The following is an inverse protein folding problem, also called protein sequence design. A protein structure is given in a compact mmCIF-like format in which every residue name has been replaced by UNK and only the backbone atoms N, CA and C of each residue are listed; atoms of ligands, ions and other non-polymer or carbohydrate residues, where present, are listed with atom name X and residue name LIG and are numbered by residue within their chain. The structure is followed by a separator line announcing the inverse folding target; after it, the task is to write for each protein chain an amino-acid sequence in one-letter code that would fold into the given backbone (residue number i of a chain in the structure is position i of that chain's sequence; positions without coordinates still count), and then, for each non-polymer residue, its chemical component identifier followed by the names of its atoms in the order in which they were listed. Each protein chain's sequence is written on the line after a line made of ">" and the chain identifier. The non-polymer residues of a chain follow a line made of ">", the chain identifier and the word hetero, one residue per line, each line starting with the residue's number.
data_IF_356133705998
#
_entry.id   IF_356133705998
#
_cell.length_a   1.000
_cell.length_b   1.000
_cell.length_c   1.000
_cell.angle_alpha   90.00
_cell.angle_beta   90.00
_cell.angle_gamma   90.00
#
_symmetry.space_group_name_H-M   'P 1'
#
loop_
_entity.id
_entity.type
_entity.pdbx_description
1 polymer ?
#
# COMPACT_ATOMS: atom_id res chain seq x y z
N UNK A 1 -23.49 19.65 17.79
CA UNK A 1 -22.71 19.28 16.71
C UNK A 1 -22.94 18.04 16.10
N UNK A 2 -23.55 17.09 15.66
CA UNK A 2 -24.04 15.86 15.26
C UNK A 2 -23.15 15.43 14.00
N UNK A 3 -21.80 14.94 14.42
CA UNK A 3 -20.51 14.65 13.66
C UNK A 3 -21.28 13.44 12.86
N UNK A 4 -21.61 13.19 11.37
CA UNK A 4 -21.96 12.09 10.51
C UNK A 4 -20.63 11.78 10.52
N UNK A 5 -20.90 10.48 11.37
CA UNK A 5 -19.30 9.44 11.31
C UNK A 5 -19.98 8.28 10.31
N UNK A 6 -19.24 8.89 8.82
CA UNK A 6 -19.68 7.67 7.61
C UNK A 6 -18.40 6.83 7.96
N UNK A 7 -19.08 5.42 8.13
CA UNK A 7 -18.18 4.15 8.33
C UNK A 7 -17.76 3.51 6.71
N UNK A 8 -16.37 3.08 7.31
CA UNK A 8 -15.40 2.92 6.00
C UNK A 8 -16.21 2.11 5.02
N UNK A 9 -17.52 1.41 5.44
CA UNK A 9 -18.06 0.71 4.34
C UNK A 9 -19.12 1.73 3.60
N UNK A 10 -19.95 2.33 4.36
CA UNK A 10 -20.57 3.73 4.01
C UNK A 10 -19.59 4.73 2.70
N UNK A 11 -18.79 5.04 3.09
CA UNK A 11 -17.38 5.63 2.20
C UNK A 11 -17.31 4.76 0.94
N UNK A 12 -17.10 3.60 1.06
CA UNK A 12 -16.96 2.56 0.18
C UNK A 12 -18.38 2.64 -0.83
N UNK A 13 -19.49 2.44 -0.30
CA UNK A 13 -21.24 2.62 -1.11
C UNK A 13 -21.26 4.01 -1.57
N UNK A 14 -20.68 5.04 -0.48
CA UNK A 14 -20.96 6.68 -1.38
C UNK A 14 -19.65 6.38 -2.35
N UNK A 15 -18.37 6.34 -2.56
CA UNK A 15 -17.56 6.12 -3.84
C UNK A 15 -18.68 5.19 -4.81
N UNK A 16 -19.16 3.88 -4.80
CA UNK A 16 -19.62 3.56 -5.61
C UNK A 16 -20.38 4.07 -6.13
N UNK A 17 -21.36 4.56 -5.33
CA UNK A 17 -23.13 5.40 -5.91
C UNK A 17 -22.54 6.64 -6.64
N UNK A 18 -21.52 7.20 -6.35
CA UNK A 18 -20.88 8.50 -6.86
C UNK A 18 -20.44 8.25 -8.10
N UNK A 19 -19.53 6.95 -8.32
CA UNK A 19 -19.09 6.59 -9.67
C UNK A 19 -19.87 6.03 -10.64
N UNK A 20 -21.03 5.07 -9.85
CA UNK A 20 -22.45 4.80 -10.53
C UNK A 20 -23.37 6.37 -11.32
N UNK A 21 -23.56 7.30 -10.35
CA UNK A 21 -23.97 8.39 -10.59
C UNK A 21 -23.15 9.26 -11.61
N UNK A 22 -22.04 9.34 -11.12
CA UNK A 22 -20.96 10.20 -12.16
C UNK A 22 -21.15 9.65 -13.98
N UNK A 23 -20.79 8.37 -14.02
CA UNK A 23 -21.41 7.57 -14.86
C UNK A 23 -23.09 7.91 -16.11
N UNK A 24 -23.76 8.25 -14.68
CA UNK A 24 -25.09 8.36 -15.27
C UNK A 24 -25.64 10.05 -15.91
N UNK A 25 -24.80 10.95 -14.68
CA UNK A 25 -24.89 11.77 -15.04
C UNK A 25 -24.52 12.99 -16.42
N UNK A 26 -23.38 12.40 -16.75
CA UNK A 26 -22.41 12.97 -17.71
C UNK A 26 -21.65 14.36 -17.38
N UNK A 27 -21.37 14.23 -16.29
CA UNK A 27 -20.30 15.53 -15.34
C UNK A 27 -19.04 14.33 -15.54
N UNK A 28 -18.54 14.59 -16.99
CA UNK A 28 -17.33 13.47 -16.58
C UNK A 28 -16.46 14.95 -16.53
N UNK A 29 -15.85 15.49 -14.99
CA UNK A 29 -14.04 16.17 -14.77
C UNK A 29 -13.26 15.30 -15.43
N UNK A 30 -12.70 15.12 -17.19
CA UNK A 30 -11.56 14.29 -17.35
C UNK A 30 -10.58 15.25 -16.91
N UNK A 31 -10.31 14.32 -15.78
CA UNK A 31 -8.79 15.42 -15.07
C UNK A 31 -7.73 14.07 -16.26
N UNK A 32 -6.55 14.19 -16.66
CA UNK A 32 -5.99 13.89 -17.54
C UNK A 32 -4.70 13.66 -16.45
N UNK A 33 -4.93 12.58 -15.57
CA UNK A 33 -3.43 11.80 -15.29
C UNK A 33 -2.28 11.53 -16.11
N UNK A 34 -1.29 12.50 -15.73
CA UNK A 34 0.18 11.85 -16.50
C UNK A 34 0.11 10.39 -16.28
N UNK A 35 0.74 9.67 -17.78
CA UNK A 35 0.99 8.57 -17.63
C UNK A 35 1.54 8.14 -18.75
N UNK A 36 2.51 6.77 -18.88
CA UNK A 36 3.17 6.54 -20.21
C UNK A 36 2.58 5.11 -19.91
N UNK A 37 2.61 4.35 -21.13
CA UNK A 37 2.38 3.24 -21.29
C UNK A 37 3.81 2.93 -21.89
N UNK A 38 4.53 1.59 -21.12
CA UNK A 38 5.68 1.05 -21.47
C UNK A 38 5.56 -0.25 -21.76
N UNK A 39 6.16 -1.31 -22.79
CA UNK A 39 6.42 -2.68 -22.63
C UNK A 39 7.25 -3.37 -21.81
N UNK A 40 6.98 -4.09 -21.00
CA UNK A 40 8.09 -4.62 -20.22
C UNK A 40 7.48 -5.61 -19.52
N UNK A 41 8.07 -6.80 -19.24
CA UNK A 41 7.92 -8.33 -18.78
C UNK A 41 8.52 -7.92 -17.39
N UNK A 42 7.50 -8.50 -16.81
CA UNK A 42 8.07 -8.29 -15.38
C UNK A 42 7.74 -10.43 -15.46
N UNK A 43 8.21 -11.08 -15.31
CA UNK A 43 9.51 -12.63 -14.85
C UNK A 43 8.62 -12.88 -13.60
N UNK A 44 8.35 -14.29 -13.23
CA UNK A 44 7.56 -14.69 -11.92
C UNK A 44 6.46 -13.86 -11.31
N UNK A 45 6.07 -12.98 -12.04
CA UNK A 45 5.01 -12.08 -11.10
C UNK A 45 3.91 -12.82 -11.19
N UNK A 46 2.78 -12.15 -10.16
CA UNK A 46 1.60 -13.05 -9.89
C UNK A 46 0.87 -12.38 -11.30
N UNK A 47 -0.15 -12.90 -11.53
CA UNK A 47 -1.06 -12.60 -12.51
C UNK A 47 -2.34 -12.31 -12.43
N UNK A 48 -1.92 -10.71 -11.38
CA UNK A 48 -2.57 -9.56 -10.96
C UNK A 48 -1.94 -8.44 -11.01
N UNK A 49 -2.35 -7.04 -11.05
CA UNK A 49 -1.40 -5.78 -11.56
C UNK A 49 -1.04 -5.75 -10.24
N UNK A 50 0.31 -5.27 -10.42
CA UNK A 50 1.00 -4.61 -9.09
C UNK A 50 1.63 -3.60 -9.07
N UNK A 51 1.60 -2.81 -8.07
CA UNK A 51 2.55 -1.15 -8.30
C UNK A 51 3.52 -1.11 -7.32
N UNK A 52 4.24 -0.53 -7.92
CA UNK A 52 5.56 -0.63 -7.29
C UNK A 52 5.99 0.83 -7.27
N UNK A 53 7.19 1.25 -6.24
CA UNK A 53 7.68 2.81 -6.58
C UNK A 53 8.79 1.90 -7.73
N UNK A 54 8.34 3.38 -8.23
CA UNK A 54 9.49 3.23 -9.65
C UNK A 54 10.50 4.03 -9.72
N UNK A 55 11.29 3.62 -8.58
CA UNK A 55 13.03 3.82 -8.00
C UNK A 55 14.43 2.80 -9.07
N UNK A 56 13.46 2.31 -10.25
CA UNK A 56 14.89 1.59 -11.16
C UNK A 56 14.24 1.50 -12.70
N UNK A 57 15.45 1.33 -13.24
CA UNK A 57 15.74 1.26 -14.67
C UNK A 57 15.10 0.17 -15.54
N UNK A 58 14.17 0.51 -16.58
CA UNK A 58 14.19 -0.81 -17.31
C UNK A 58 15.11 -0.84 -17.85
N UNK A 59 15.38 -2.93 -18.22
CA UNK A 59 17.12 -2.67 -18.91
C UNK A 59 16.29 -2.56 -20.23
N UNK A 60 16.83 -2.23 -21.17
CA UNK A 60 17.44 -2.39 -22.42
C UNK A 60 16.22 -3.46 -23.54
N UNK A 61 16.40 -5.18 -22.46
CA UNK A 61 16.28 -5.98 -22.98
C UNK A 61 14.25 -5.98 -22.55
N UNK A 62 14.08 -5.10 -22.02
CA UNK A 62 12.55 -4.50 -21.23
C UNK A 62 11.93 -5.90 -20.14
N UNK A 63 13.21 -6.53 -19.60
CA UNK A 63 12.54 -7.75 -18.69
C UNK A 63 12.99 -7.55 -17.49
N UNK A 64 12.57 -7.87 -16.29
CA UNK A 64 12.73 -7.34 -15.23
C UNK A 64 12.31 -9.09 -14.34
N UNK A 65 13.15 -9.53 -13.03
CA UNK A 65 12.43 -10.38 -12.23
C UNK A 65 11.69 -9.78 -11.31
N UNK A 66 10.46 -9.99 -10.53
CA UNK A 66 10.19 -9.93 -10.23
C UNK A 66 10.53 -9.74 -8.61
N UNK A 67 11.37 -10.88 -8.36
CA UNK A 67 12.47 -10.63 -7.08
C UNK A 67 12.96 -9.45 -6.75
N UNK A 68 13.58 -9.02 -8.00
CA UNK A 68 14.35 -7.73 -8.20
C UNK A 68 14.09 -6.93 -7.55
N UNK A 69 12.36 -6.59 -7.83
CA UNK A 69 11.75 -5.41 -7.03
C UNK A 69 10.50 -5.64 -6.31
N UNK A 70 10.49 -6.24 -6.15
CA UNK A 70 8.82 -6.98 -4.93
C UNK A 70 8.91 -5.86 -3.73
N UNK A 71 10.65 -5.86 -3.06
CA UNK A 71 10.45 -4.86 -1.95
C UNK A 71 9.72 -3.35 -2.24
N UNK A 72 9.73 -3.02 -3.72
CA UNK A 72 9.24 -2.02 -4.20
C UNK A 72 7.72 -1.80 -4.26
N UNK A 73 7.50 -2.91 -4.18
CA UNK A 73 5.70 -3.15 -4.33
C UNK A 73 4.85 -2.14 -2.84
N UNK A 74 3.83 -1.70 -3.31
CA UNK A 74 3.14 -0.79 -2.50
C UNK A 74 1.71 -0.76 -2.95
N UNK A 75 0.84 -0.24 -1.91
CA UNK A 75 -0.70 -0.12 -2.29
C UNK A 75 -0.45 1.42 -1.63
N UNK A 76 0.26 2.07 -1.14
CA UNK A 76 0.30 3.33 -0.46
C UNK A 76 1.85 4.25 -1.68
N UNK A 77 1.51 5.67 -1.86
CA UNK A 77 2.23 6.09 -2.63
C UNK A 77 2.10 7.56 -2.00
N UNK A 78 3.42 8.20 -1.87
CA UNK A 78 3.24 9.64 -1.96
C UNK A 78 3.17 10.59 -3.19
N UNK A 79 2.27 11.67 -3.15
CA UNK A 79 2.79 12.96 -4.44
C UNK A 79 4.25 13.04 -4.41
N UNK A 80 4.00 12.84 -6.02
CA UNK A 80 5.19 13.16 -6.51
C UNK A 80 6.62 11.86 -6.41
N UNK A 81 6.24 10.80 -6.14
CA UNK A 81 6.75 9.63 -6.54
C UNK A 81 5.91 8.76 -7.69
N UNK A 82 6.93 8.80 -8.49
CA UNK A 82 6.75 7.81 -9.52
C UNK A 82 6.16 6.54 -9.39
N UNK A 83 5.05 6.18 -10.00
CA UNK A 83 4.45 4.57 -9.60
C UNK A 83 4.53 3.73 -11.10
N UNK A 84 5.23 2.64 -11.03
CA UNK A 84 5.43 1.46 -11.82
C UNK A 84 4.02 0.62 -11.28
N UNK A 85 3.21 0.35 -12.54
CA UNK A 85 1.67 -0.37 -12.37
C UNK A 85 2.25 -0.91 -13.50
N UNK A 86 2.06 -2.67 -13.24
CA UNK A 86 2.35 -3.16 -14.16
C UNK A 86 1.16 -4.07 -14.29
N UNK A 87 0.16 -4.30 -15.41
CA UNK A 87 -0.71 -4.87 -15.83
C UNK A 87 -0.61 -6.36 -15.68
N UNK A 88 0.12 -6.99 -15.90
CA UNK A 88 0.21 -8.76 -15.46
C UNK A 88 -0.29 -9.23 -16.42
N UNK A 89 -1.36 -9.95 -16.94
CA UNK A 89 -2.30 -10.45 -17.85
C UNK A 89 -3.37 -9.46 -18.61
N UNK A 90 -3.39 -8.72 -18.25
CA UNK A 90 -4.38 -7.94 -18.23
C UNK A 90 -3.55 -7.06 -19.79
N UNK A 91 -4.71 -6.51 -20.38
CA UNK A 91 -5.00 -5.19 -21.68
C UNK A 91 -5.14 -4.02 -21.34
N UNK A 92 -5.15 -3.31 -21.09
CA UNK A 92 -5.47 -1.53 -20.96
C UNK A 92 -6.11 -1.50 -22.35
N UNK A 93 -7.93 -1.14 -21.95
CA UNK A 93 -9.19 -0.75 -22.53
C UNK A 93 -9.46 0.49 -22.52
N UNK A 94 -9.32 1.50 -21.33
CA UNK A 94 -9.25 2.54 -20.91
C UNK A 94 -9.17 3.20 -19.61
N UNK A 95 -9.07 4.82 -19.71
CA UNK A 95 -8.61 5.06 -18.47
C UNK A 95 -9.90 6.02 -18.63
N UNK A 96 -10.47 6.41 -16.65
CA UNK A 96 -11.23 7.30 -16.85
C UNK A 96 -10.99 7.76 -14.96
N UNK A 97 -11.12 8.77 -14.67
CA UNK A 97 -11.04 9.49 -13.40
C UNK A 97 -12.23 10.94 -13.09
N UNK A 98 -12.55 10.78 -11.84
CA UNK A 98 -12.65 11.73 -10.88
C UNK A 98 -12.73 12.61 -9.98
N UNK A 99 -12.57 13.89 -9.63
CA UNK A 99 -11.84 14.77 -8.80
C UNK A 99 -13.36 15.26 -7.98
N UNK A 100 -13.29 15.27 -6.74
CA UNK A 100 -14.05 16.26 -6.26
C UNK A 100 -13.73 17.16 -5.60
N UNK A 101 -14.05 18.65 -6.16
CA UNK A 101 -13.62 19.95 -6.14
C UNK A 101 -12.08 19.57 -6.49
N UNK A 102 -11.64 19.04 -7.00
CA UNK A 102 -10.18 19.13 -7.44
C UNK A 102 -9.17 18.53 -6.98
N UNK A 103 -9.74 18.19 -5.26
CA UNK A 103 -8.63 17.91 -3.97
C UNK A 103 -7.97 16.08 -4.10
N UNK A 104 -9.46 15.34 -4.45
CA UNK A 104 -8.96 14.12 -4.36
C UNK A 104 -9.79 13.67 -5.33
N UNK A 105 -8.70 12.69 -6.31
CA UNK A 105 -9.21 12.36 -6.90
C UNK A 105 -9.21 10.44 -7.30
N UNK A 106 -10.21 9.74 -7.82
CA UNK A 106 -10.63 8.66 -8.15
C UNK A 106 -9.98 8.29 -9.41
N UNK A 107 -9.37 7.27 -9.92
CA UNK A 107 -8.90 6.84 -11.08
C UNK A 107 -9.03 5.49 -10.95
N UNK A 108 -9.96 5.06 -12.19
CA UNK A 108 -10.06 3.45 -12.88
C UNK A 108 -9.35 3.64 -14.03
N UNK A 109 -8.98 2.01 -14.05
CA UNK A 109 -8.17 1.27 -14.98
C UNK A 109 -9.26 0.51 -15.66
N UNK A 110 -9.43 0.44 -16.35
CA UNK A 110 -10.10 -0.42 -17.50
C UNK A 110 -9.17 -1.60 -17.53
N UNK A 111 -9.50 -2.76 -17.32
CA UNK A 111 -8.97 -3.84 -17.57
C UNK A 111 -9.44 -5.31 -18.08
N UNK A 112 -8.98 -5.67 -19.15
CA UNK A 112 -9.65 -6.50 -20.34
C UNK A 112 -8.23 -7.85 -19.79
N UNK A 113 -8.78 -9.37 -19.42
CA UNK A 113 -7.54 -10.41 -19.26
C UNK A 113 -6.98 -10.95 -21.00
N UNK A 114 -5.58 -11.22 -21.11
CA UNK A 114 -5.36 -11.53 -22.49
C UNK A 114 -3.87 -10.73 -22.95
N UNK A 115 -3.95 -9.54 -22.44
CA UNK A 115 -2.31 -8.74 -22.48
C UNK A 115 -1.37 -9.15 -21.70
N UNK A 116 0.01 -8.98 -22.00
CA UNK A 116 0.68 -9.61 -21.31
C UNK A 116 1.71 -8.29 -21.70
N UNK A 117 2.78 -8.10 -20.77
CA UNK A 117 4.38 -7.55 -21.00
C UNK A 117 4.01 -5.80 -20.99
N UNK A 118 2.92 -5.24 -20.61
CA UNK A 118 2.79 -3.55 -20.40
C UNK A 118 2.61 -3.44 -18.54
N UNK A 119 3.18 -2.23 -18.58
CA UNK A 119 2.79 -1.51 -17.36
C UNK A 119 2.70 0.27 -17.42
N UNK A 120 1.88 0.59 -16.81
CA UNK A 120 1.92 2.18 -16.77
C UNK A 120 2.84 2.94 -15.54
N UNK A 121 3.59 3.99 -15.99
CA UNK A 121 4.33 4.83 -15.40
C UNK A 121 3.23 6.44 -15.50
N UNK A 122 3.02 6.17 -13.76
CA UNK A 122 2.33 7.35 -13.24
C UNK A 122 2.63 8.08 -12.64
N UNK A 123 2.24 9.36 -13.18
CA UNK A 123 3.50 10.71 -12.13
C UNK A 123 2.28 11.25 -11.39
N UNK A 124 1.73 10.93 -10.20
CA UNK A 124 0.97 11.57 -9.01
C UNK A 124 0.99 12.67 -8.63
N UNK A 125 0.59 13.67 -8.82
CA UNK A 125 0.54 15.13 -8.28
C UNK A 125 -0.37 16.17 -7.49
N UNK A 126 -1.13 15.03 -6.92
CA UNK A 126 -2.03 15.12 -6.09
C UNK A 126 -2.62 13.66 -5.22
N UNK A 127 -3.31 13.95 -4.53
CA UNK A 127 -3.89 13.08 -3.69
C UNK A 127 -4.86 11.93 -4.31
N UNK A 128 -5.00 10.71 -4.86
CA UNK A 128 -5.40 9.74 -5.68
C UNK A 128 -5.78 8.42 -5.05
N UNK A 129 -6.88 7.85 -5.26
CA UNK A 129 -7.24 6.33 -5.40
C UNK A 129 -7.41 6.01 -7.20
N UNK A 130 -6.52 4.72 -6.73
CA UNK A 130 -6.26 4.00 -8.06
C UNK A 130 -7.42 2.49 -8.08
N UNK A 131 -8.19 2.55 -8.96
CA UNK A 131 -8.68 1.04 -8.84
C UNK A 131 -8.96 0.36 -9.98
N UNK A 132 -8.77 -0.77 -10.23
CA UNK A 132 -9.13 -1.73 -11.34
C UNK A 132 -10.60 -1.87 -11.64
N UNK A 133 -10.98 -1.69 -12.60
CA UNK A 133 -11.86 -2.43 -13.30
C UNK A 133 -11.68 -3.48 -14.23
N UNK A 134 -12.21 -4.84 -13.70
CA UNK A 134 -11.75 -6.00 -14.43
C UNK A 134 -12.87 -6.86 -14.95
N UNK A 135 -13.54 -6.75 -16.27
CA UNK A 135 -14.34 -7.48 -16.37
C UNK A 135 -14.72 -9.53 -15.89
N UNK A 136 -14.88 -10.11 -14.94
CA UNK A 136 -14.60 -11.36 -14.91
C UNK A 136 -16.06 -12.46 -14.89
N UNK A 137 -16.41 -13.46 -15.04
CA UNK A 137 -17.63 -13.91 -16.00
C UNK A 137 -19.28 -13.27 -15.78
N UNK A 138 -18.82 -11.98 -16.38
CA UNK A 138 -19.74 -11.06 -16.70
C UNK A 138 -20.08 -10.03 -16.16
N UNK A 139 -19.67 -9.99 -14.88
CA UNK A 139 -19.77 -9.00 -13.81
C UNK A 139 -18.37 -7.86 -14.00
N UNK A 140 -18.77 -6.81 -12.90
CA UNK A 140 -17.06 -5.56 -13.29
C UNK A 140 -17.09 -5.76 -11.84
N UNK A 141 -16.11 -6.03 -11.88
CA UNK A 141 -15.29 -6.13 -10.31
C UNK A 141 -14.39 -4.73 -10.34
N UNK A 142 -14.60 -4.16 -8.90
CA UNK A 142 -13.44 -3.08 -8.95
C UNK A 142 -12.36 -3.58 -8.07
N UNK A 143 -11.39 -3.40 -8.07
CA UNK A 143 -10.63 -3.80 -7.05
C UNK A 143 -9.38 -2.77 -6.98
N UNK A 144 -9.18 -2.60 -6.08
CA UNK A 144 -8.15 -1.50 -5.08
C UNK A 144 -6.71 -1.29 -5.72
N UNK A 145 -6.14 -1.05 -6.48
CA UNK A 145 -4.97 -0.70 -6.62
C UNK A 145 -3.74 -0.42 -5.77
N UNK A 146 -4.04 1.17 -5.85
CA UNK A 146 -3.01 1.68 -4.78
C UNK A 146 -3.70 2.96 -4.38
N UNK A 147 -3.05 3.86 -3.29
CA UNK A 147 -3.53 5.33 -2.94
C UNK A 147 -2.16 6.13 -3.12
N UNK A 148 -2.37 7.25 -3.11
CA UNK A 148 -1.66 8.26 -3.30
C UNK A 148 -2.08 9.19 -1.98
N UNK A 149 -0.97 9.58 -1.86
CA UNK A 149 -0.57 10.33 0.23
C UNK A 149 -0.31 11.66 -0.03
N UNK A 150 -0.37 12.83 0.86
CA UNK A 150 0.32 13.67 0.77
C UNK A 150 1.18 13.19 1.70
N UNK A 151 2.78 13.37 1.55
CA UNK A 151 4.22 12.73 2.20
C UNK A 151 3.48 13.13 3.98
N UNK A 152 2.73 13.97 4.73
CA UNK A 152 2.88 14.55 5.49
C UNK A 152 1.42 13.71 6.56
N UNK A 153 0.74 12.65 5.40
CA UNK A 153 -0.24 12.22 5.77
C UNK A 153 -0.21 10.42 6.29
N UNK A 154 1.38 10.16 5.52
CA UNK A 154 1.59 8.83 5.42
C UNK A 154 2.93 8.79 6.30
N UNK A 155 2.73 7.48 6.93
CA UNK A 155 4.48 6.95 7.84
C UNK A 155 4.85 5.66 6.31
N UNK A 156 6.18 5.67 6.65
CA UNK A 156 7.41 4.74 5.89
C UNK A 156 8.16 4.25 7.25
N UNK A 157 8.47 2.84 7.29
CA UNK A 157 9.11 2.10 7.91
C UNK A 157 10.27 1.44 7.05
N UNK A 158 11.21 2.03 7.02
CA UNK A 158 12.33 0.81 6.03
C UNK A 158 13.43 0.24 7.08
N UNK A 159 13.46 -0.93 6.91
CA UNK A 159 14.85 -1.75 7.80
C UNK A 159 15.47 -2.93 7.50
N UNK A 160 16.18 -3.16 8.32
CA UNK A 160 16.96 -4.40 7.97
C UNK A 160 16.77 -5.60 8.83
N UNK A 161 16.88 -6.98 8.53
CA UNK A 161 17.02 -7.57 9.52
C UNK A 161 17.86 -9.00 9.56
N UNK A 162 19.07 -9.18 10.97
CA UNK A 162 19.77 -9.70 10.84
C UNK A 162 19.50 -10.90 11.60
N UNK A 163 18.47 -11.51 11.84
CA UNK A 163 18.09 -12.72 12.35
C UNK A 163 18.15 -13.77 11.40
N UNK A 164 18.95 -15.01 12.02
CA UNK A 164 19.22 -16.23 11.67
C UNK A 164 17.54 -16.79 11.99
N UNK A 165 17.32 -16.55 10.63
CA UNK A 165 15.76 -18.08 10.57
C UNK A 165 14.46 -16.98 10.55
N UNK A 166 14.61 -15.72 10.38
CA UNK A 166 13.67 -14.61 9.74
C UNK A 166 13.31 -14.52 8.14
N UNK A 167 11.94 -15.12 8.06
CA UNK A 167 11.75 -15.05 6.68
C UNK A 167 11.01 -14.01 5.82
N UNK A 168 9.85 -13.73 7.67
CA UNK A 168 8.99 -12.56 6.98
C UNK A 168 9.33 -10.91 7.89
N UNK A 169 8.78 -10.16 8.04
CA UNK A 169 8.15 -9.12 9.10
C UNK A 169 6.88 -9.08 9.16
N UNK A 170 6.28 -8.80 10.33
CA UNK A 170 5.11 -8.67 11.05
C UNK A 170 4.07 -7.22 11.19
N UNK A 171 3.45 -6.72 10.93
CA UNK A 171 3.07 -5.44 11.55
C UNK A 171 1.71 -5.59 12.22
N UNK A 172 1.77 -5.04 13.57
CA UNK A 172 0.53 -5.58 13.93
C UNK A 172 0.47 -4.36 14.87
N UNK A 173 -1.14 -4.10 15.01
CA UNK A 173 -1.81 -2.62 15.38
C UNK A 173 -2.02 -3.04 17.56
N UNK A 174 -1.60 -2.15 18.03
CA UNK A 174 -2.14 -2.33 19.40
C UNK A 174 -2.48 -0.88 20.24
N UNK A 175 -4.11 -0.99 20.55
CA UNK A 175 -4.00 -0.11 21.13
C UNK A 175 -3.74 0.80 22.40
N UNK A 176 -2.49 -0.21 23.14
CA UNK A 176 -1.65 0.24 24.45
C UNK A 176 -0.22 -0.79 24.14
N UNK A 177 1.17 0.03 24.23
CA UNK A 177 2.13 -0.85 24.66
C UNK A 177 2.39 -1.90 25.40
N UNK A 178 2.73 -2.95 24.68
CA UNK A 178 2.56 -4.18 25.80
C UNK A 178 4.01 -4.86 25.74
N UNK A 179 4.07 -5.36 26.92
CA UNK A 179 5.17 -6.07 26.82
C UNK A 179 5.29 -7.77 26.45
N UNK A 180 6.11 -7.91 25.50
CA UNK A 180 5.94 -9.16 24.48
C UNK A 180 6.62 -9.96 25.06
N UNK A 181 6.16 -11.41 25.98
CA UNK A 181 6.62 -12.44 26.88
C UNK A 181 6.74 -13.50 25.57
N UNK A 182 5.30 -13.98 25.34
CA UNK A 182 5.29 -15.22 24.26
C UNK A 182 4.46 -14.79 23.08
N UNK A 183 4.47 -15.65 21.82
CA UNK A 183 4.10 -15.52 20.63
C UNK A 183 2.53 -15.47 20.35
N UNK A 184 1.97 -16.18 21.63
CA UNK A 184 0.42 -16.23 21.97
C UNK A 184 0.23 -14.37 22.18
N UNK A 185 0.57 -13.96 23.07
CA UNK A 185 0.01 -12.44 22.77
C UNK A 185 0.08 -11.37 21.86
N UNK A 186 0.04 -12.13 20.24
CA UNK A 186 -0.23 -11.72 19.34
C UNK A 186 -1.21 -12.12 18.37
N UNK A 187 -2.06 -13.17 18.91
CA UNK A 187 -3.01 -14.14 18.68
C UNK A 187 -4.22 -13.42 18.24
N UNK A 188 -4.54 -12.42 19.32
CA UNK A 188 -5.70 -11.25 19.47
C UNK A 188 -5.74 -10.04 18.80
N UNK A 189 -4.34 -9.73 17.94
CA UNK A 189 -3.89 -8.45 17.93
C UNK A 189 -4.15 -8.43 16.20
N UNK A 190 -4.39 -7.49 15.79
CA UNK A 190 -4.56 -6.86 14.54
C UNK A 190 -3.75 -6.95 13.61
N UNK A 191 -3.14 -7.75 12.89
CA UNK A 191 -2.14 -8.14 11.72
C UNK A 191 -2.42 -6.94 10.63
N UNK A 192 -1.80 -6.06 10.30
CA UNK A 192 -1.52 -4.89 9.85
C UNK A 192 -1.22 -5.42 8.46
N UNK A 193 0.16 -5.82 8.10
CA UNK A 193 1.05 -5.82 7.20
C UNK A 193 2.00 -7.15 7.72
N UNK A 194 1.93 -7.91 6.59
CA UNK A 194 2.77 -9.63 6.49
C UNK A 194 3.59 -9.43 5.48
N UNK A 195 5.49 -8.74 6.12
CA UNK A 195 6.25 -8.12 4.82
C UNK A 195 7.59 -9.39 4.27
N UNK A 196 7.28 -10.09 3.13
CA UNK A 196 8.35 -10.91 2.72
C UNK A 196 9.52 -10.41 2.86
N UNK A 197 10.94 -11.05 3.39
CA UNK A 197 11.62 -9.93 3.49
C UNK A 197 13.14 -10.27 1.86
N UNK A 198 13.41 -9.43 1.37
CA UNK A 198 14.12 -9.61 0.63
C UNK A 198 15.64 -10.63 0.88
N UNK A 199 16.01 -11.53 -0.59
CA UNK A 199 17.44 -12.06 0.06
C UNK A 199 18.26 -11.10 0.80
N UNK A 200 18.31 -9.86 1.05
CA UNK A 200 19.57 -9.15 1.72
C UNK A 200 18.62 -8.79 3.26
N UNK A 201 17.45 -9.30 3.61
CA UNK A 201 16.64 -9.38 5.06
C UNK A 201 16.50 -7.76 5.11
N UNK A 202 15.87 -6.98 4.02
CA UNK A 202 15.42 -5.48 3.88
C UNK A 202 14.22 -6.05 3.80
N UNK A 203 13.46 -4.69 4.54
CA UNK A 203 11.91 -4.75 4.24
C UNK A 203 12.02 -2.88 4.28
N UNK A 204 10.84 -2.62 3.67
CA UNK A 204 9.86 -1.43 3.37
C UNK A 204 8.28 -1.79 3.27
N UNK A 205 8.06 -0.54 4.31
CA UNK A 205 6.27 -0.94 4.98
C UNK A 205 5.91 0.76 4.27
N UNK A 206 4.74 1.08 3.82
CA UNK A 206 4.42 2.37 4.57
C UNK A 206 2.66 2.40 5.05
N UNK A 207 2.52 3.38 5.56
CA UNK A 207 1.29 2.92 5.99
C UNK A 207 0.41 4.60 6.31
N UNK A 208 -0.93 4.61 6.29
CA UNK A 208 -1.51 5.66 6.48
C UNK A 208 -2.16 5.69 7.84
N UNK A 209 -1.29 6.26 8.68
CA UNK A 209 -1.90 6.63 10.25
C UNK A 209 -3.25 6.92 10.12
N UNK A 210 -4.20 7.45 9.42
CA UNK A 210 -5.47 8.04 9.75
C UNK A 210 -6.58 6.81 9.51
N UNK A 211 -6.18 5.70 8.84
CA UNK A 211 -7.07 4.51 8.84
C UNK A 211 -6.26 3.40 9.52
N UNK A 212 -5.63 3.61 10.61
CA UNK A 212 -5.08 3.08 11.67
C UNK A 212 -5.42 3.65 12.87
N UNK A 213 -5.69 4.62 13.29
CA UNK A 213 -6.33 5.45 13.83
C UNK A 213 -7.75 5.34 14.32
N UNK A 214 -8.20 4.75 15.23
CA UNK A 214 -9.56 4.40 16.28
C UNK A 214 -10.17 5.35 16.27
N UNK A 215 -11.57 5.42 16.16
CA UNK A 215 -12.70 6.16 15.94
C UNK A 215 -13.13 7.12 17.44
N UNK A 216 -12.04 6.81 18.37
CA UNK A 216 -12.30 7.07 19.44
C UNK A 216 -11.02 7.27 20.34
N UNK A 217 -11.32 8.04 20.73
CA UNK A 217 -9.67 9.33 21.62
C UNK A 217 -9.23 7.30 22.42
N UNK A 218 -8.04 7.01 22.58
CA UNK A 218 -7.33 6.01 23.36
C UNK A 218 -6.27 7.08 23.63
N UNK A 219 -6.11 6.91 25.35
CA UNK A 219 -5.43 7.73 26.23
C UNK A 219 -3.57 7.88 25.97
N UNK A 220 -3.36 6.05 25.81
CA UNK A 220 -1.67 5.76 25.54
C UNK A 220 -1.60 5.76 24.46
N UNK A 221 -2.32 5.43 22.58
CA UNK A 221 -2.39 4.78 21.76
C UNK A 221 -2.61 5.58 20.66
N UNK A 222 -3.26 4.38 19.40
CA UNK A 222 -2.68 3.43 18.90
C UNK A 222 -0.89 3.10 19.10
N UNK A 223 -0.38 2.17 18.76
CA UNK A 223 0.99 1.45 18.51
C UNK A 223 1.38 0.80 17.91
N UNK A 224 1.91 0.56 16.97
CA UNK A 224 2.40 -0.27 15.93
C UNK A 224 3.62 -0.76 16.22
N UNK A 225 3.27 -2.74 16.73
CA UNK A 225 4.35 -3.32 16.37
C UNK A 225 5.27 -3.87 15.10
N UNK A 226 6.65 -3.99 14.73
CA UNK A 226 6.99 -4.27 13.77
C UNK A 226 7.88 -5.61 14.31
N UNK A 227 7.55 -6.41 14.12
CA UNK A 227 7.90 -8.05 15.03
C UNK A 227 8.58 -8.78 13.69
N UNK A 228 10.02 -9.23 13.88
CA UNK A 228 10.78 -10.38 12.70
C UNK A 228 10.95 -11.45 13.77
N UNK A 229 11.18 -11.19 14.86
CA UNK A 229 11.08 -12.44 16.01
C UNK A 229 11.03 -11.84 18.15
N UNK A 230 10.84 -12.93 18.36
CA UNK A 230 10.34 -12.52 20.07
C UNK A 230 11.65 -13.06 20.51
N UNK A 231 12.64 -11.48 20.62
CA UNK A 231 13.95 -11.49 21.15
C UNK A 231 14.63 -10.27 21.16
N UNK A 232 14.93 -9.86 22.43
CA UNK A 232 15.25 -8.17 22.22
C UNK A 232 15.85 -7.71 21.31
N UNK A 233 15.15 -6.50 20.69
CA UNK A 233 15.67 -6.23 19.29
C UNK A 233 15.60 -6.78 18.26
N UNK A 234 14.71 -8.07 18.13
CA UNK A 234 13.83 -8.58 17.33
C UNK A 234 12.35 -8.09 16.86
N UNK A 235 12.25 -6.84 17.88
CA UNK A 235 11.09 -6.18 17.81
C UNK A 235 11.32 -4.85 17.98
N UNK A 236 10.27 -3.83 17.81
CA UNK A 236 10.04 -1.94 17.95
C UNK A 236 8.50 -1.64 17.72
N UNK A 237 8.14 -1.12 19.27
CA UNK A 237 7.29 -0.63 18.70
C UNK A 237 7.48 1.11 18.46
N UNK A 238 6.49 1.66 17.74
CA UNK A 238 6.19 3.17 17.42
C UNK A 238 4.83 3.60 18.10
N UNK A 239 5.01 4.74 18.49
CA UNK A 239 3.30 5.70 18.53
C UNK A 239 3.02 5.88 17.15
N UNK A 240 1.61 5.40 16.94
CA UNK A 240 1.10 6.45 14.93
C UNK A 240 1.11 7.47 15.17
N UNK A 241 1.11 8.19 16.47
CA UNK A 241 1.49 9.44 16.01
C UNK A 241 3.30 10.06 16.40
N UNK A 242 3.62 9.14 16.35
CA UNK A 242 5.29 9.97 16.19
C UNK A 242 5.48 9.49 14.70
N UNK A 243 4.62 8.70 14.04
CA UNK A 243 4.90 7.85 12.81
C UNK A 243 4.66 8.36 11.76
N UNK A 244 3.41 9.86 11.94
CA UNK A 244 2.60 10.37 10.98
C UNK A 244 4.02 11.33 10.39
N UNK A 245 3.81 11.43 8.75
CA UNK A 245 4.61 11.91 8.20
C UNK A 245 5.78 12.00 8.07
N UNK A 246 6.65 10.80 8.41
CA UNK A 246 8.33 10.45 8.86
C UNK A 246 8.38 9.26 8.17
N UNK A 247 9.58 9.11 7.54
CA UNK A 247 10.36 8.10 6.70
C UNK A 247 11.73 7.17 8.80
N UNK A 248 11.65 6.37 9.18
CA UNK A 248 11.71 5.62 9.99
C UNK A 248 12.90 4.77 9.40
N UNK A 249 14.42 4.38 9.84
CA UNK A 249 14.91 3.50 10.07
C UNK A 249 15.54 2.78 10.83
N UNK A 250 15.18 1.36 10.48
CA UNK A 250 15.19 0.30 11.94
C UNK A 250 15.81 -1.12 11.37
N UNK A 251 17.13 -1.22 12.42
CA UNK A 251 17.56 -2.52 12.40
C UNK A 251 17.04 -3.48 13.24
N UNK A 252 16.41 -4.67 12.98
CA UNK A 252 15.97 -5.81 13.59
C UNK A 252 16.90 -7.01 13.44
N UNK A 253 17.34 -7.13 15.41
CA UNK A 253 18.61 -8.05 15.47
C UNK A 253 18.28 -8.51 16.83
N UNK A 254 18.48 -9.90 16.81
CA UNK A 254 18.68 -10.68 18.31
C UNK A 254 19.53 -10.02 19.16
N UNK A 255 19.36 -9.46 20.27
CA UNK A 255 20.75 -8.88 21.22
C UNK A 255 20.89 -10.12 22.05
N UNK A 256 21.64 -10.71 21.76
CA UNK A 256 22.23 -12.21 22.22
C UNK A 256 22.53 -12.06 23.98
N UNK A 257 22.86 -10.62 24.19
CA UNK A 257 23.08 -10.20 25.79
C UNK A 257 21.94 -9.90 26.39
N UNK A 258 20.93 -10.30 26.26
CA UNK A 258 19.82 -10.37 27.22
C UNK A 258 20.46 -10.74 28.81
N UNK A 259 20.64 -9.22 29.36
CA UNK A 259 20.42 -9.16 30.80
C UNK A 259 19.40 -8.02 30.94
N UNK A 260 18.38 -8.71 31.22
CA UNK A 260 17.41 -7.67 32.14
C UNK A 260 17.70 -7.32 33.46
#
# INVERSE_FOLDING_TARGET
>A
MSSLKISLSSLIIAILVAVIIGLWQGEIPRVSVEYSLVDVSVKDSPDEPRAFAYEFNIPPNRSITYDSIKELENNLFKIGEKVFLYLSNYSLTGLEGWSKNGDEYVFVIHLIRGGKDKALVIHPRRKMEVYASIKKDGEIILTPLFRVLDPQDSAEIIGDVSIKNASSVLLYLFMEKKSLNTTDDLRNESLIANLTLSKRGSFRVRLDPALLTPPFRVEEGPYVLVYANMCEGGYRWFSLNELKGKTIKIALKCNLTGTG
#
